data_IF_143434498568
#
_entry.id   IF_143434498568
#
_cell.length_a   1.000
_cell.length_b   1.000
_cell.length_c   1.000
_cell.angle_alpha   90.00
_cell.angle_beta   90.00
_cell.angle_gamma   90.00
#
_symmetry.space_group_name_H-M   'P 1'
#
loop_
_entity.id
_entity.type
_entity.pdbx_description
1 polymer ?
#
# COMPACT_ATOMS: atom_id res chain seq x y z
N UNK A 1 7.64 -6.01 0.35
CA UNK A 1 7.69 -5.05 -0.15
C UNK A 1 9.07 -4.54 -0.27
N UNK A 2 9.42 -3.75 -1.18
CA UNK A 2 10.40 -2.86 -1.26
C UNK A 2 10.57 -1.67 -0.59
N UNK A 3 11.00 -1.23 1.19
CA UNK A 3 10.70 -0.49 1.40
C UNK A 3 11.03 1.00 0.82
N UNK A 4 11.45 1.38 -0.77
CA UNK A 4 11.41 2.80 -1.71
C UNK A 4 10.52 2.53 -2.42
N UNK A 5 9.70 1.73 -2.49
CA UNK A 5 8.63 2.11 -3.65
C UNK A 5 7.51 2.62 -2.28
N UNK A 6 7.31 2.35 -0.93
CA UNK A 6 6.22 2.72 -0.27
C UNK A 6 6.23 4.25 -0.41
N UNK A 7 5.16 4.61 -0.43
CA UNK A 7 5.40 6.26 -0.63
C UNK A 7 3.47 6.87 -0.07
N UNK A 8 3.51 7.75 0.28
CA UNK A 8 2.14 8.22 0.89
C UNK A 8 0.95 8.46 -0.40
N UNK A 9 0.09 7.69 -0.28
CA UNK A 9 -0.97 8.12 -1.27
C UNK A 9 -0.73 6.73 -2.40
N UNK A 10 0.23 5.67 -2.34
CA UNK A 10 0.33 4.74 -2.62
C UNK A 10 -1.08 3.56 -2.44
N UNK A 11 -1.67 2.73 -3.19
CA UNK A 11 -2.71 1.85 -3.23
C UNK A 11 -1.66 0.55 -2.67
N UNK A 12 -1.94 -0.11 -1.32
CA UNK A 12 -1.33 -1.70 -1.36
C UNK A 12 -2.22 -2.46 -0.75
N UNK A 13 -2.13 -3.81 -1.04
CA UNK A 13 -2.84 -4.97 -0.60
C UNK A 13 -2.06 -5.21 0.76
N UNK A 14 -3.17 -6.06 1.44
CA UNK A 14 -2.75 -6.00 3.22
C UNK A 14 -3.52 -7.90 3.16
N UNK A 15 -3.39 -8.27 4.34
CA UNK A 15 -4.43 -9.26 4.94
C UNK A 15 -5.99 -9.23 5.14
N UNK A 16 -6.11 -7.61 5.32
CA UNK A 16 -7.12 -7.26 5.69
C UNK A 16 -8.06 -6.19 4.68
N UNK A 17 -7.60 -6.53 3.62
CA UNK A 17 -7.97 -5.81 1.77
C UNK A 17 -6.92 -4.84 1.25
N UNK A 18 -7.55 -4.12 0.77
CA UNK A 18 -7.30 -2.98 0.25
C UNK A 18 -7.33 -2.10 0.93
N UNK A 19 -6.11 -1.43 0.49
CA UNK A 19 -5.49 0.06 1.43
C UNK A 19 -5.17 1.32 1.17
N UNK A 20 -5.28 2.31 1.05
CA UNK A 20 -4.31 3.63 1.00
C UNK A 20 -2.97 4.18 1.69
N UNK A 21 -2.30 4.35 1.87
CA UNK A 21 -1.04 4.90 2.80
C UNK A 21 -1.25 6.26 2.89
N UNK A 22 -1.47 6.40 4.12
CA UNK A 22 -1.50 8.16 5.05
C UNK A 22 -0.41 8.04 4.89
N UNK A 23 0.82 7.26 5.99
CA UNK A 23 2.04 7.82 6.26
C UNK A 23 2.46 6.68 6.38
N UNK A 24 3.95 7.38 6.31
CA UNK A 24 5.09 6.15 5.90
C UNK A 24 5.99 6.34 7.22
N UNK A 25 6.21 5.70 8.22
CA UNK A 25 7.58 5.58 9.36
C UNK A 25 8.21 4.65 8.86
N UNK A 26 9.80 5.20 8.21
CA UNK A 26 10.78 4.56 7.69
C UNK A 26 11.56 4.45 8.46
N UNK A 27 11.57 5.06 10.01
CA UNK A 27 12.55 4.58 11.07
C UNK A 27 11.90 3.30 11.76
N UNK A 28 10.50 3.13 11.92
CA UNK A 28 10.29 1.91 12.49
C UNK A 28 9.42 1.03 11.40
N UNK A 29 9.69 1.47 9.95
CA UNK A 29 9.16 0.55 8.90
C UNK A 29 7.92 0.03 9.07
N UNK A 30 7.20 1.10 9.22
CA UNK A 30 5.61 0.96 9.71
C UNK A 30 4.46 2.13 8.57
N UNK A 31 3.97 1.61 8.11
CA UNK A 31 3.07 2.06 7.61
C UNK A 31 1.35 2.24 8.14
N UNK A 32 0.70 3.77 8.04
CA UNK A 32 -0.72 3.42 8.29
C UNK A 32 -1.58 4.24 7.03
N UNK A 33 -2.10 2.50 7.10
CA UNK A 33 -2.96 2.90 5.97
C UNK A 33 -4.47 3.13 6.06
N UNK A 34 -5.29 3.96 5.18
CA UNK A 34 -6.92 3.54 5.53
C UNK A 34 -7.63 2.81 4.60
N UNK A 35 -8.25 1.68 5.11
CA UNK A 35 -9.00 0.80 4.39
C UNK A 35 -10.13 1.22 2.95
N UNK A 36 -9.72 0.91 2.21
CA UNK A 36 -11.09 0.90 1.04
C UNK A 36 -11.76 0.55 1.39
N UNK A 37 -13.04 1.60 1.30
CA UNK A 37 -14.77 1.10 1.90
C UNK A 37 -15.32 0.89 3.38
N UNK A 38 -14.03 1.45 4.28
CA UNK A 38 -14.35 1.61 5.72
C UNK A 38 -13.53 3.15 6.44
N UNK A 39 -13.92 3.35 7.19
CA UNK A 39 -13.26 4.27 8.16
C UNK A 39 -12.12 3.79 8.79
N UNK A 40 -12.04 2.51 8.70
CA UNK A 40 -10.59 2.02 9.52
C UNK A 40 -9.25 2.73 9.25
N UNK A 41 -8.44 2.83 10.12
CA UNK A 41 -7.14 2.77 9.97
C UNK A 41 -5.89 1.89 10.63
N UNK A 42 -5.24 1.10 9.28
CA UNK A 42 -4.67 0.47 10.01
C UNK A 42 -2.85 0.52 9.97
N UNK A 43 -2.10 0.05 11.02
CA UNK A 43 -0.73 0.18 11.02
C UNK A 43 0.16 -0.92 11.12
N UNK A 44 0.45 -0.94 9.70
CA UNK A 44 1.09 -2.47 9.76
C UNK A 44 2.81 -2.06 9.04
N UNK A 45 3.30 -2.99 9.34
CA UNK A 45 4.70 -3.25 9.22
C UNK A 45 4.59 -3.30 7.68
N UNK A 46 5.93 -2.83 6.81
CA UNK A 46 6.47 -3.30 5.44
C UNK A 46 6.38 -4.45 5.22
N UNK A 47 6.25 -5.17 5.81
CA UNK A 47 6.31 -6.77 5.55
C UNK A 47 4.73 -7.84 5.33
N UNK A 48 3.83 -6.56 5.83
CA UNK A 48 2.43 -7.24 5.82
C UNK A 48 1.74 -6.76 5.19
N UNK A 49 2.31 -5.94 4.08
CA UNK A 49 2.16 -4.94 3.29
C UNK A 49 2.64 -5.62 1.53
N UNK A 50 1.75 -5.47 0.66
CA UNK A 50 2.93 -5.87 -0.99
C UNK A 50 1.69 -5.18 -1.98
N UNK A 51 3.08 -4.56 -2.35
CA UNK A 51 2.18 -3.88 -3.87
C UNK A 51 1.66 -4.82 -4.52
N UNK A 52 0.33 -4.27 -5.24
CA UNK A 52 -0.35 -5.06 -5.81
C UNK A 52 0.25 -4.61 -7.34
N UNK A 53 0.68 -4.98 -8.25
CA UNK A 53 1.04 -4.46 -9.04
C UNK A 53 0.33 -4.04 -10.53
N UNK A 54 -1.39 -4.84 -10.07
CA UNK A 54 -2.22 -4.94 -10.86
C UNK A 54 -2.93 -3.56 -11.02
N UNK A 55 -2.66 -2.94 -9.69
CA UNK A 55 -3.31 -2.06 -9.50
C UNK A 55 -2.62 -0.34 -10.22
N UNK A 56 -1.61 -0.97 -11.25
CA UNK A 56 -0.65 -0.09 -11.94
C UNK A 56 -1.71 -0.12 -13.38
N UNK A 57 -2.74 1.24 -13.21
CA UNK A 57 -3.66 1.72 -14.36
C UNK A 57 -2.42 1.92 -15.22
N UNK A 58 -2.31 1.54 -16.25
CA UNK A 58 -1.73 1.23 -17.18
C UNK A 58 -0.42 0.71 -18.10
N UNK A 59 -0.43 0.13 -19.45
CA UNK A 59 -0.87 0.07 -20.16
C UNK A 59 -0.91 -0.93 -21.02
N UNK A 60 -1.79 -1.61 -21.60
CA UNK A 60 -2.04 -2.73 -22.71
C UNK A 60 -0.73 -2.13 -23.67
N UNK A 61 0.34 -2.42 -23.98
CA UNK A 61 1.22 -2.46 -25.33
C UNK A 61 0.86 -3.50 -25.86
N UNK A 62 -0.21 -3.59 -26.52
CA UNK A 62 -0.15 -4.34 -27.90
C UNK A 62 0.81 -3.18 -29.10
N UNK A 63 1.53 -4.31 -29.32
CA UNK A 63 2.41 -3.56 -30.96
C UNK A 63 3.56 -5.32 -31.02
#
# INVERSE_FOLDING_TARGET
>A
MEANRVHKGLIVECQQGVGTILVVDREAQMVLLAKQGSEEQLALGFDEIEENPQLHGGCHQYY
#
